data_IF_055452010872
#
_entry.id   IF_055452010872
#
_cell.length_a   1.000
_cell.length_b   1.000
_cell.length_c   1.000
_cell.angle_alpha   90.00
_cell.angle_beta   90.00
_cell.angle_gamma   90.00
#
_symmetry.space_group_name_H-M   'P 1'
#
loop_
_entity.id
_entity.type
_entity.pdbx_description
1 polymer ?
#
# COMPACT_ATOMS: atom_id res chain seq x y z
N UNK A 1 6.69 0.92 -22.70
CA UNK A 1 5.76 1.46 -23.66
C UNK A 1 5.00 2.36 -22.59
N UNK A 2 4.91 1.97 -21.10
CA UNK A 2 4.11 2.90 -20.32
C UNK A 2 4.54 4.08 -19.88
N UNK A 3 5.82 4.83 -19.89
CA UNK A 3 6.19 5.38 -20.16
C UNK A 3 5.88 7.07 -20.77
N UNK A 4 5.68 6.69 -21.97
CA UNK A 4 5.13 7.18 -22.73
C UNK A 4 3.69 8.03 -23.03
N UNK A 5 2.25 6.79 -22.49
CA UNK A 5 1.69 7.36 -22.37
C UNK A 5 1.32 8.47 -20.88
N UNK A 6 2.07 8.03 -20.18
CA UNK A 6 2.36 9.17 -18.80
C UNK A 6 2.73 10.23 -19.81
N UNK A 7 3.48 10.64 -20.19
CA UNK A 7 4.03 12.02 -20.70
C UNK A 7 3.09 12.34 -21.06
N UNK A 8 2.36 12.16 -22.19
CA UNK A 8 1.25 12.46 -22.62
C UNK A 8 -0.11 13.43 -22.12
N UNK A 9 -0.22 12.49 -21.20
CA UNK A 9 -1.36 12.74 -19.98
C UNK A 9 -1.46 13.73 -19.71
N UNK A 10 -0.17 14.02 -19.28
CA UNK A 10 0.42 14.92 -18.09
C UNK A 10 0.48 16.61 -18.75
N UNK A 11 0.82 15.94 -20.05
CA UNK A 11 0.80 17.62 -21.04
C UNK A 11 -0.40 17.99 -20.99
N UNK A 12 -1.30 17.32 -20.72
CA UNK A 12 -2.86 17.93 -20.95
C UNK A 12 -3.74 18.64 -19.74
N UNK A 13 -2.74 18.25 -18.68
CA UNK A 13 -3.34 19.20 -17.33
C UNK A 13 -2.38 20.33 -17.18
N UNK A 14 -1.30 20.75 -18.53
CA UNK A 14 -0.61 22.04 -18.18
C UNK A 14 -1.22 22.84 -18.65
N UNK A 15 -2.64 23.00 -19.45
CA UNK A 15 -3.47 24.07 -19.97
C UNK A 15 -3.94 25.18 -19.63
N UNK A 16 -4.31 25.08 -17.91
CA UNK A 16 -4.79 25.86 -16.81
C UNK A 16 -4.01 26.41 -16.16
N UNK A 17 -2.19 26.44 -16.70
CA UNK A 17 -1.19 27.27 -15.86
C UNK A 17 -1.44 28.90 -15.96
N UNK A 18 -1.52 29.00 -14.10
CA UNK A 18 -1.30 30.85 -14.02
C UNK A 18 0.05 30.86 -14.16
N UNK A 19 0.06 32.53 -14.52
CA UNK A 19 1.36 33.21 -14.69
C UNK A 19 2.31 32.71 -13.61
N UNK A 20 3.51 32.73 -13.82
CA UNK A 20 4.68 32.86 -12.52
C UNK A 20 4.30 33.93 -12.09
N UNK A 21 4.21 34.70 -12.14
CA UNK A 21 3.73 36.19 -11.02
C UNK A 21 2.39 35.77 -10.20
N UNK A 22 1.64 34.79 -10.87
CA UNK A 22 -0.14 34.72 -10.27
C UNK A 22 0.26 33.92 -9.41
N UNK A 23 1.25 32.63 -9.51
CA UNK A 23 1.19 31.69 -8.81
C UNK A 23 1.90 32.12 -7.55
N UNK A 24 3.20 32.86 -7.67
CA UNK A 24 3.70 33.09 -6.45
C UNK A 24 2.67 33.93 -5.62
N UNK A 25 1.80 34.52 -6.46
CA UNK A 25 0.56 35.71 -5.61
C UNK A 25 -0.09 34.29 -4.38
N UNK A 26 -0.78 33.20 -5.77
CA UNK A 26 -1.70 32.31 -4.95
C UNK A 26 -1.16 31.68 -3.84
N UNK A 27 0.13 31.40 -4.24
CA UNK A 27 0.81 30.74 -2.83
C UNK A 27 1.42 31.77 -1.54
N UNK A 28 1.25 32.89 -1.50
CA UNK A 28 1.56 33.96 -0.52
C UNK A 28 0.34 34.32 0.02
N UNK A 29 -0.52 34.21 -0.55
CA UNK A 29 -2.45 34.45 -0.19
C UNK A 29 -2.81 32.80 0.40
N UNK A 30 -1.73 31.85 0.43
CA UNK A 30 -2.30 30.62 1.06
C UNK A 30 -3.39 29.54 -0.03
N UNK A 31 -3.61 29.84 -1.49
CA UNK A 31 -4.56 29.41 -2.16
C UNK A 31 -4.04 28.43 -2.56
N UNK A 32 -2.50 28.15 -2.66
CA UNK A 32 -1.95 27.06 -3.25
C UNK A 32 -1.25 26.45 -2.20
N UNK A 33 -0.44 24.82 -2.03
CA UNK A 33 0.48 24.13 -1.49
C UNK A 33 1.60 23.52 -2.87
N UNK A 34 2.65 23.84 -2.45
CA UNK A 34 3.59 23.13 -3.19
C UNK A 34 3.89 21.86 -2.24
N UNK A 35 3.68 20.77 -3.55
CA UNK A 35 4.00 19.09 -2.74
C UNK A 35 5.68 18.90 -2.95
N UNK A 36 6.17 19.14 -1.84
CA UNK A 36 7.80 19.05 -1.48
C UNK A 36 8.11 17.34 -1.61
N UNK A 37 7.24 16.60 -1.10
CA UNK A 37 7.30 15.05 -0.90
C UNK A 37 7.22 14.02 -1.84
N UNK A 38 8.15 13.50 -2.10
CA UNK A 38 8.61 12.52 -3.26
C UNK A 38 7.32 11.28 -3.33
N UNK A 39 7.22 10.94 -2.68
CA UNK A 39 6.18 9.93 -2.00
C UNK A 39 4.60 10.63 -2.05
N UNK A 40 4.21 11.34 -2.04
CA UNK A 40 2.76 12.46 -2.59
C UNK A 40 2.97 12.92 -4.27
N UNK A 41 4.15 12.96 -4.70
CA UNK A 41 4.36 13.65 -5.85
C UNK A 41 4.13 11.92 -6.90
N UNK A 42 4.43 10.93 -6.57
CA UNK A 42 4.05 9.63 -7.16
C UNK A 42 2.88 9.15 -6.75
N UNK A 43 2.35 9.62 -5.94
CA UNK A 43 1.06 9.48 -5.54
C UNK A 43 -0.17 10.13 -6.11
N UNK A 44 0.47 10.99 -6.47
CA UNK A 44 -0.64 12.15 -7.19
C UNK A 44 -0.89 11.49 -8.85
N UNK A 45 0.57 11.25 -9.57
CA UNK A 45 0.55 10.99 -10.53
C UNK A 45 -0.32 9.53 -10.86
N UNK A 46 -0.13 8.92 -10.36
CA UNK A 46 -0.87 7.53 -10.18
C UNK A 46 -2.71 7.93 -10.30
N UNK A 47 -2.95 8.70 -8.98
CA UNK A 47 -4.65 9.09 -8.52
C UNK A 47 -5.14 9.71 -9.82
N UNK A 48 -4.36 10.76 -10.32
CA UNK A 48 -4.92 11.52 -11.76
C UNK A 48 -4.84 10.67 -12.94
N UNK A 49 -4.77 9.48 -12.96
CA UNK A 49 -4.87 8.24 -13.99
C UNK A 49 -6.09 7.66 -13.70
N UNK A 50 -6.33 7.46 -12.25
CA UNK A 50 -7.49 6.98 -11.93
C UNK A 50 -8.51 7.65 -11.75
N UNK A 51 -8.42 8.62 -11.31
CA UNK A 51 -9.52 9.93 -10.45
C UNK A 51 -9.33 11.01 -11.44
N UNK A 52 -10.36 11.35 -12.57
CA UNK A 52 -10.35 12.59 -13.17
C UNK A 52 -10.93 13.31 -12.84
N UNK A 53 -11.90 13.24 -11.49
CA UNK A 53 -12.19 14.56 -10.66
C UNK A 53 -10.97 15.20 -9.62
N UNK A 54 -9.82 14.90 -9.40
CA UNK A 54 -8.69 15.16 -9.01
C UNK A 54 -8.27 16.26 -9.78
N UNK A 55 -8.60 16.55 -11.05
CA UNK A 55 -7.64 17.60 -12.20
C UNK A 55 -7.48 18.90 -11.71
N UNK A 56 -9.05 19.52 -11.24
CA UNK A 56 -9.24 20.77 -11.41
C UNK A 56 -8.67 21.78 -9.59
N UNK A 57 -8.17 20.28 -8.93
CA UNK A 57 -7.52 20.26 -7.69
C UNK A 57 -6.00 20.32 -7.64
N UNK A 58 -5.40 19.65 -8.60
CA UNK A 58 -3.89 19.26 -8.76
C UNK A 58 -3.27 20.47 -10.07
N UNK A 59 -2.34 21.09 -10.15
CA UNK A 59 -1.56 22.08 -11.12
C UNK A 59 -0.43 21.63 -11.48
N UNK A 60 -0.24 21.18 -12.24
CA UNK A 60 1.51 20.57 -12.92
C UNK A 60 2.10 21.78 -13.00
N UNK A 61 3.06 22.36 -12.70
CA UNK A 61 4.18 23.33 -13.18
C UNK A 61 5.42 22.83 -13.06
N UNK A 62 5.55 22.88 -14.62
CA UNK A 62 7.18 22.02 -14.83
C UNK A 62 7.40 20.72 -14.12
N UNK A 63 7.88 20.79 -12.94
CA UNK A 63 7.83 19.42 -12.59
C UNK A 63 8.11 19.60 -11.28
N UNK A 64 7.02 20.42 -10.52
CA UNK A 64 6.19 20.48 -9.76
C UNK A 64 4.62 20.23 -9.71
N UNK A 65 4.06 19.99 -8.67
CA UNK A 65 2.75 19.67 -8.30
C UNK A 65 2.22 20.69 -7.52
N UNK A 66 0.95 21.25 -7.65
CA UNK A 66 0.35 22.47 -6.85
C UNK A 66 -0.80 21.71 -6.57
N UNK A 67 -1.35 21.85 -5.36
CA UNK A 67 -2.50 21.51 -5.02
C UNK A 67 -3.47 23.38 -4.91
N UNK A 68 -4.03 23.21 -5.21
CA UNK A 68 -5.29 24.40 -5.78
C UNK A 68 -5.98 24.11 -4.69
N UNK A 69 -6.36 24.98 -3.79
CA UNK A 69 -7.22 25.42 -2.72
C UNK A 69 -7.76 26.24 -3.02
N UNK A 70 -8.17 27.21 -4.21
CA UNK A 70 -9.11 27.93 -4.70
C UNK A 70 -11.07 27.48 -4.25
N UNK A 71 -10.77 26.53 -4.59
CA UNK A 71 -12.23 26.18 -5.32
C UNK A 71 -12.54 25.91 -3.68
N UNK A 72 -11.95 25.64 -2.44
CA UNK A 72 -12.30 26.00 -1.04
C UNK A 72 -13.24 27.17 -0.48
N UNK A 73 -14.30 27.61 -1.07
CA UNK A 73 -14.95 28.91 -0.43
C UNK A 73 -14.66 29.49 0.68
N UNK A 74 -15.01 28.57 1.60
CA UNK A 74 -14.14 29.15 3.11
C UNK A 74 -13.12 29.12 3.62
N UNK A 75 -12.23 30.50 3.73
CA UNK A 75 -11.33 31.03 4.08
C UNK A 75 -10.56 30.03 5.41
N UNK A 76 -11.54 30.22 6.48
CA UNK A 76 -10.90 29.62 7.63
C UNK A 76 -10.77 27.66 7.25
N UNK A 77 -11.75 27.13 6.66
CA UNK A 77 -11.00 25.44 6.48
C UNK A 77 -10.16 25.44 5.41
N UNK A 78 -9.94 26.75 4.38
CA UNK A 78 -8.47 26.76 3.47
C UNK A 78 -7.31 26.67 4.35
N UNK A 79 -7.29 27.61 5.26
CA UNK A 79 -6.14 27.54 6.10
C UNK A 79 -6.00 26.79 7.22
N UNK A 80 -6.89 25.77 7.10
CA UNK A 80 -6.61 24.43 8.45
C UNK A 80 -6.41 23.80 6.82
N UNK A 81 -6.49 23.35 5.75
CA UNK A 81 -6.15 22.29 4.98
C UNK A 81 -4.85 22.50 4.75
N UNK A 82 -4.25 23.95 4.56
CA UNK A 82 -2.99 24.40 4.09
C UNK A 82 -2.00 23.60 5.09
N UNK A 83 -2.19 24.15 6.40
CA UNK A 83 -1.52 24.02 7.42
C UNK A 83 -1.09 22.42 7.75
N UNK A 84 -2.40 21.64 7.30
CA UNK A 84 -2.39 20.72 7.58
C UNK A 84 -1.87 19.29 6.84
N UNK A 85 -1.45 19.60 5.53
CA UNK A 85 -1.16 19.68 4.23
C UNK A 85 0.72 20.12 4.74
N UNK A 86 0.79 21.47 5.14
CA UNK A 86 2.19 21.55 5.55
C UNK A 86 3.02 20.86 6.86
N UNK A 87 2.34 20.53 7.51
CA UNK A 87 3.00 19.68 8.63
C UNK A 87 3.21 18.51 8.26
N UNK A 88 1.94 17.61 7.16
CA UNK A 88 2.41 16.42 6.75
C UNK A 88 3.40 16.48 6.26
N UNK A 89 3.72 17.36 5.10
CA UNK A 89 4.89 17.25 4.08
C UNK A 89 5.96 17.47 4.83
N UNK A 90 6.22 18.19 6.38
CA UNK A 90 7.24 17.84 7.11
C UNK A 90 7.17 16.81 8.30
N UNK A 91 6.86 15.73 7.97
CA UNK A 91 6.61 14.08 8.37
C UNK A 91 5.70 14.08 9.26
N UNK A 92 5.24 15.44 9.90
CA UNK A 92 4.09 14.70 10.92
C UNK A 92 3.10 13.61 10.60
N UNK A 93 3.17 13.28 11.84
CA UNK A 93 1.93 12.22 11.52
C UNK A 93 0.22 12.71 11.95
N UNK A 94 -0.30 13.72 10.75
CA UNK A 94 -1.16 14.45 10.54
C UNK A 94 -2.27 13.34 9.78
N UNK A 95 -3.64 13.58 10.54
CA UNK A 95 -4.38 12.25 10.10
C UNK A 95 -4.88 13.87 9.10
N UNK A 96 -4.91 12.86 7.62
CA UNK A 96 -5.68 13.74 6.54
C UNK A 96 -6.75 13.87 6.22
N UNK A 97 -7.82 12.93 7.06
CA UNK A 97 -9.22 12.79 7.19
C UNK A 97 -9.97 14.02 7.17
N UNK A 98 -9.20 15.28 7.19
CA UNK A 98 -10.05 16.51 7.12
C UNK A 98 -9.90 17.25 6.02
N UNK A 99 -9.21 16.05 4.54
CA UNK A 99 -9.16 16.84 3.68
C UNK A 99 -10.47 16.74 2.67
N UNK A 100 -10.87 17.78 1.82
CA UNK A 100 -12.28 17.54 1.59
C UNK A 100 -12.63 16.41 0.09
N UNK A 101 -13.69 15.74 0.34
CA UNK A 101 -13.98 14.15 -0.79
C UNK A 101 -13.23 13.97 -1.65
N UNK A 102 -13.01 14.96 -3.04
CA UNK A 102 -11.85 14.76 -4.08
C UNK A 102 -10.49 14.47 -3.65
N UNK A 103 -10.31 15.11 -2.28
CA UNK A 103 -8.57 15.08 -2.30
C UNK A 103 -8.29 13.77 -1.22
N UNK A 104 -9.35 12.99 -0.46
CA UNK A 104 -9.26 12.16 0.41
C UNK A 104 -8.36 10.85 -0.30
N UNK A 105 -8.39 10.70 -1.30
CA UNK A 105 -7.75 9.18 -1.87
C UNK A 105 -6.07 9.90 -1.71
N UNK A 106 -5.52 10.51 -1.84
CA UNK A 106 -4.27 11.25 -1.86
C UNK A 106 -3.73 10.72 -0.62
N UNK A 107 -4.48 11.28 0.41
CA UNK A 107 -4.45 10.36 2.04
C UNK A 107 -3.95 8.83 2.57
N UNK A 108 -4.82 7.90 1.15
CA UNK A 108 -5.35 6.71 1.63
C UNK A 108 -4.56 5.90 1.27
N UNK A 109 -2.99 5.60 1.97
CA UNK A 109 -1.97 4.89 1.62
C UNK A 109 -2.38 3.60 0.95
N UNK A 110 -2.62 3.82 -0.07
CA UNK A 110 -2.20 2.54 -2.02
C UNK A 110 -1.50 2.02 -1.03
N UNK A 111 -0.99 0.59 -0.32
CA UNK A 111 -0.11 -0.11 -0.18
C UNK A 111 0.49 -0.68 -1.29
N UNK A 112 1.98 0.36 -1.79
CA UNK A 112 2.14 -0.01 -2.46
C UNK A 112 2.35 -1.65 -3.32
N UNK A 113 2.68 -2.16 -4.46
CA UNK A 113 2.49 -3.45 -4.94
C UNK A 113 3.67 -4.27 -3.95
N UNK A 114 4.78 -3.74 -3.78
CA UNK A 114 6.00 -4.03 -3.12
C UNK A 114 5.67 -4.31 -1.67
N UNK A 115 5.29 -3.31 -1.11
CA UNK A 115 4.84 -3.46 0.64
C UNK A 115 3.71 -4.68 0.93
N UNK A 116 2.58 -5.01 -0.49
CA UNK A 116 1.31 -5.76 -0.32
C UNK A 116 2.62 -7.50 -0.61
N UNK A 117 3.20 -7.40 -0.91
CA UNK A 117 4.28 -8.58 -1.32
C UNK A 117 4.87 -8.87 -0.11
N UNK A 118 5.97 -8.00 0.32
CA UNK A 118 6.69 -8.15 1.51
C UNK A 118 5.61 -8.36 2.73
N UNK A 119 4.53 -7.52 2.99
CA UNK A 119 3.13 -8.04 3.90
C UNK A 119 3.25 -10.10 3.71
N UNK A 120 2.65 -10.19 2.99
CA UNK A 120 2.33 -11.68 2.42
C UNK A 120 3.93 -12.49 2.46
N UNK A 121 4.71 -11.92 2.18
CA UNK A 121 5.91 -12.86 2.52
C UNK A 121 6.30 -13.37 4.05
N UNK A 122 6.31 -11.75 4.56
CA UNK A 122 6.52 -11.94 6.20
C UNK A 122 5.45 -12.89 6.94
N UNK A 123 4.06 -12.39 6.27
CA UNK A 123 2.95 -13.34 7.14
C UNK A 123 2.86 -14.71 6.56
N UNK A 124 3.03 -14.76 5.60
CA UNK A 124 3.22 -16.42 4.74
C UNK A 124 4.66 -17.04 5.80
N UNK A 125 5.49 -16.52 6.48
CA UNK A 125 7.03 -17.31 6.97
C UNK A 125 6.42 -17.16 8.46
N UNK A 126 5.81 -16.57 8.96
CA UNK A 126 5.34 -16.87 10.48
C UNK A 126 4.28 -17.63 10.17
N UNK A 127 3.37 -18.05 9.49
CA UNK A 127 2.34 -19.34 9.41
C UNK A 127 2.88 -20.49 9.12
N UNK A 128 3.88 -20.23 7.91
CA UNK A 128 5.36 -21.62 8.09
C UNK A 128 5.73 -21.85 9.16
N UNK A 129 6.59 -21.25 9.76
CA UNK A 129 6.73 -21.57 10.99
C UNK A 129 6.25 -22.28 11.97
N UNK A 130 4.90 -21.71 12.15
CA UNK A 130 3.76 -22.29 13.13
C UNK A 130 3.15 -23.74 12.81
N UNK A 131 3.18 -23.98 11.21
CA UNK A 131 3.03 -25.40 10.64
C UNK A 131 3.58 -25.99 10.96
N UNK A 132 4.77 -26.07 11.06
CA UNK A 132 6.01 -26.55 10.99
C UNK A 132 6.16 -27.15 12.69
N UNK A 133 6.17 -26.18 13.50
CA UNK A 133 6.28 -26.50 15.05
C UNK A 133 5.13 -27.64 15.16
N UNK A 134 3.79 -27.44 14.78
CA UNK A 134 2.75 -28.14 14.97
C UNK A 134 2.90 -29.22 13.98
N UNK A 135 3.73 -29.79 13.75
CA UNK A 135 3.49 -30.84 12.56
C UNK A 135 5.08 -31.81 13.19
N UNK A 136 5.50 -30.94 13.56
CA UNK A 136 6.58 -31.74 14.76
C UNK A 136 6.69 -32.17 15.75
N UNK A 137 5.68 -31.48 16.48
CA UNK A 137 5.00 -31.82 17.68
C UNK A 137 4.13 -33.60 17.71
N UNK A 138 3.61 -33.22 16.56
CA UNK A 138 2.08 -34.46 16.31
C UNK A 138 3.19 -35.98 15.64
N UNK A 139 4.68 -35.43 15.20
CA UNK A 139 4.76 -36.14 14.08
C UNK A 139 5.67 -36.99 15.50
N UNK A 140 6.31 -36.42 16.85
CA UNK A 140 7.09 -36.76 17.73
C UNK A 140 5.61 -37.39 19.04
N UNK A 141 4.68 -36.94 18.97
CA UNK A 141 3.74 -37.08 19.57
C UNK A 141 2.82 -39.02 18.69
N UNK A 142 3.00 -39.38 17.73
CA UNK A 142 2.68 -40.33 16.88
C UNK A 142 3.71 -41.50 16.56
N UNK A 143 4.89 -40.53 17.07
CA UNK A 143 6.09 -41.70 17.23
C UNK A 143 5.76 -42.21 18.25
N UNK A 144 5.83 -41.53 19.59
CA UNK A 144 5.30 -41.92 21.09
C UNK A 144 4.41 -43.16 21.49
N UNK A 145 3.41 -42.43 20.94
CA UNK A 145 2.40 -43.71 20.23
C UNK A 145 2.83 -44.99 20.00
N UNK A 146 3.33 -45.23 18.21
CA UNK A 146 3.36 -45.99 18.20
C UNK A 146 4.63 -47.05 18.73
N UNK A 147 5.14 -46.57 19.52
CA UNK A 147 6.28 -46.86 20.52
C UNK A 147 5.45 -47.84 21.61
N UNK A 148 4.42 -47.20 22.01
CA UNK A 148 3.87 -47.53 23.02
C UNK A 148 2.52 -48.75 22.98
N UNK A 149 2.40 -49.07 21.68
CA UNK A 149 1.49 -49.52 20.87
C UNK A 149 1.85 -51.01 20.57
N UNK A 150 3.40 -51.03 19.76
CA UNK A 150 4.31 -51.89 19.41
C UNK A 150 5.29 -52.51 20.30
N UNK A 151 5.73 -51.70 21.20
CA UNK A 151 6.45 -52.20 22.06
C UNK A 151 7.65 -52.12 21.63
N UNK A 152 8.37 -51.25 20.71
CA UNK A 152 9.62 -51.25 20.08
C UNK A 152 9.92 -49.84 20.00
N UNK A 153 11.27 -49.56 20.51
CA UNK A 153 11.54 -48.32 20.46
C UNK A 153 12.22 -48.35 18.95
N UNK A 154 11.82 -46.65 19.10
CA UNK A 154 11.74 -45.97 17.49
C UNK A 154 12.66 -44.83 17.84
N UNK A 155 13.08 -44.67 19.07
CA UNK A 155 13.86 -42.88 19.43
C UNK A 155 15.31 -42.50 19.16
N UNK A 156 15.73 -43.62 17.93
CA UNK A 156 17.14 -43.32 17.47
C UNK A 156 17.42 -41.86 16.79
N UNK A 157 18.23 -42.38 16.03
CA UNK A 157 18.23 -40.90 14.87
C UNK A 157 17.83 -40.78 13.73
N UNK A 158 16.84 -41.47 13.48
CA UNK A 158 15.52 -41.68 12.58
C UNK A 158 14.68 -40.89 13.37
N UNK A 159 14.24 -40.72 14.47
CA UNK A 159 13.39 -39.50 15.11
C UNK A 159 13.29 -38.25 14.57
N UNK A 160 14.36 -37.79 15.21
CA UNK A 160 15.46 -36.77 14.65
C UNK A 160 15.29 -36.29 13.38
N UNK A 161 15.35 -36.72 12.35
CA UNK A 161 15.41 -36.57 10.98
C UNK A 161 13.93 -36.92 10.52
N UNK A 162 13.69 -37.73 10.89
CA UNK A 162 11.36 -37.43 11.06
C UNK A 162 11.27 -36.30 11.03
N UNK A 163 11.29 -35.61 12.47
CA UNK A 163 10.44 -34.59 12.58
C UNK A 163 11.28 -33.23 11.83
N UNK A 164 12.73 -32.74 11.50
CA UNK A 164 12.95 -32.37 10.83
C UNK A 164 12.37 -32.06 9.49
N UNK A 165 11.84 -33.22 8.93
CA UNK A 165 11.46 -34.14 7.34
C UNK A 165 10.22 -33.17 7.89
N UNK A 166 9.22 -33.29 8.36
CA UNK A 166 7.87 -33.05 9.01
C UNK A 166 7.77 -31.30 9.34
N UNK A 167 8.26 -31.01 9.97
CA UNK A 167 8.71 -29.36 9.71
C UNK A 167 8.86 -28.81 9.00
N UNK A 168 9.98 -29.01 7.77
CA UNK A 168 10.58 -28.48 6.05
C UNK A 168 9.45 -28.31 5.49
N UNK A 169 8.32 -29.91 5.37
CA UNK A 169 7.75 -29.93 4.42
C UNK A 169 6.01 -29.17 4.99
N UNK A 170 5.41 -29.68 6.58
CA UNK A 170 4.43 -28.50 6.42
C UNK A 170 4.94 -27.75 7.10
N UNK A 171 6.11 -26.50 7.10
CA UNK A 171 6.52 -25.29 6.80
C UNK A 171 5.99 -25.09 5.89
N UNK A 172 7.09 -25.40 4.73
CA UNK A 172 6.98 -25.07 3.14
C UNK A 172 5.26 -24.86 2.89
N UNK A 173 4.79 -26.01 3.31
CA UNK A 173 2.76 -25.97 3.01
C UNK A 173 2.35 -24.91 3.30
N UNK A 174 2.68 -24.49 4.74
CA UNK A 174 1.66 -23.94 5.26
C UNK A 174 2.17 -22.23 4.89
N UNK A 175 3.43 -22.20 4.73
CA UNK A 175 3.88 -20.65 3.99
C UNK A 175 2.86 -20.52 2.52
N UNK A 176 2.65 -21.98 2.24
CA UNK A 176 2.61 -21.17 0.49
C UNK A 176 1.27 -21.02 0.40
N UNK A 177 0.02 -21.96 1.24
CA UNK A 177 -0.99 -21.78 2.06
C UNK A 177 -1.44 -20.21 1.83
N UNK A 178 -0.49 -19.77 3.15
CA UNK A 178 -0.73 -18.75 3.35
C UNK A 178 -0.30 -17.69 2.72
N UNK A 179 0.37 -17.40 1.82
CA UNK A 179 0.99 -16.72 0.88
C UNK A 179 -0.38 -16.71 -0.51
N UNK A 180 -0.55 -17.97 -0.90
CA UNK A 180 -1.92 -18.13 -1.79
C UNK A 180 -3.58 -17.26 -1.03
N UNK A 181 -3.37 -17.60 -0.09
CA UNK A 181 -4.43 -16.99 0.63
C UNK A 181 -4.24 -15.44 0.64
N UNK A 182 -3.24 -15.01 1.55
CA UNK A 182 -3.37 -13.96 1.03
C UNK A 182 -3.36 -13.10 -0.16
N UNK A 183 -2.77 -13.78 -0.98
CA UNK A 183 -2.47 -13.19 -2.07
C UNK A 183 -4.43 -12.78 -2.59
N UNK A 184 -5.10 -14.13 -2.64
CA UNK A 184 -6.40 -13.74 -3.33
C UNK A 184 -7.28 -12.98 -2.64
N UNK A 185 -7.09 -13.12 -1.09
CA UNK A 185 -7.95 -11.52 -0.40
C UNK A 185 -7.24 -10.03 -0.76
N UNK A 186 -6.11 -9.60 -1.27
CA UNK A 186 -5.06 -8.59 -1.56
C UNK A 186 -5.08 -8.31 -2.83
N UNK A 187 -5.72 -8.85 -3.74
CA UNK A 187 -6.22 -8.71 -5.23
C UNK A 187 -7.13 -7.70 -4.98
N UNK A 188 -7.12 -6.53 -5.76
CA UNK A 188 -7.42 -5.43 -5.95
C UNK A 188 -8.87 -6.26 -6.81
N UNK A 189 -9.62 -5.51 -6.22
CA UNK A 189 -11.25 -6.07 -7.38
C UNK A 189 -11.31 -4.74 -8.38
N UNK A 190 -10.74 -5.54 -9.53
CA UNK A 190 -10.87 -4.70 -10.73
C UNK A 190 -12.02 -5.08 -11.12
N UNK A 191 -13.20 -5.17 -10.51
CA UNK A 191 -14.70 -6.00 -10.88
C UNK A 191 -15.49 -4.76 -10.98
N UNK A 192 -15.31 -3.46 -10.33
CA UNK A 192 -16.39 -2.90 -10.03
C UNK A 192 -16.55 -1.64 -11.25
N UNK A 193 -15.27 -1.52 -11.87
CA UNK A 193 -15.29 0.04 -13.09
C UNK A 193 -15.91 -0.57 -14.25
N UNK A 194 -15.89 -1.65 -14.68
CA UNK A 194 -16.63 -2.48 -16.20
C UNK A 194 -18.18 -2.58 -16.32
N UNK A 195 -18.68 -2.58 -15.15
CA UNK A 195 -20.68 -2.88 -14.66
C UNK A 195 -21.41 -1.77 -14.95
N UNK A 196 -21.18 -0.80 -15.61
CA UNK A 196 -22.64 0.32 -15.89
C UNK A 196 -22.39 0.09 -17.71
N UNK A 197 -23.12 -1.11 -18.39
CA UNK A 197 -23.82 -0.57 -19.20
C UNK A 197 -25.05 -0.25 -18.71
#
# INVERSE_FOLDING_TARGET
MEYWVMEKLIDNVASNLPQNGELEYLLKEKKMVRILRADLKARIAVLLMEHEELRPFIIRNENEFYLNLTSIADPKKRRQIYNLLQRYQLGESVSLNLLPPPLQPLVHTQTSPTSRILGIIIMGSVAGVISGVLAMAIGILAAAAFELATGVRTSGLAGIETTAIFFILFGALGWLFSAVFLWRRLRPTNDSAYTRK
#
